data_IF_517678574819
#
_entry.id   IF_517678574819
#
_cell.length_a   1.000
_cell.length_b   1.000
_cell.length_c   1.000
_cell.angle_alpha   90.00
_cell.angle_beta   90.00
_cell.angle_gamma   90.00
#
_symmetry.space_group_name_H-M   'P 1'
#
loop_
_entity.id
_entity.type
_entity.pdbx_description
1 polymer ?
#
# COMPACT_ATOMS: atom_id res chain seq x y z
N UNK A 1 -3.78 -18.49 -3.59
CA UNK A 1 -3.12 -17.82 -2.34
C UNK A 1 -1.99 -16.57 -2.96
N UNK A 2 -2.25 -15.42 -2.66
CA UNK A 2 -0.85 -14.73 -3.01
C UNK A 2 0.04 -14.80 -1.93
N UNK A 3 1.39 -15.25 -1.76
CA UNK A 3 2.41 -15.46 -1.09
C UNK A 3 3.46 -14.28 -0.99
N UNK A 4 3.23 -13.91 -2.39
CA UNK A 4 4.26 -12.99 -2.67
C UNK A 4 3.68 -11.46 -4.21
N UNK A 5 3.97 -10.39 -3.35
CA UNK A 5 3.52 -9.44 -4.58
C UNK A 5 4.64 -8.00 -4.50
N UNK A 6 4.05 -7.78 -5.62
CA UNK A 6 5.52 -6.22 -5.50
C UNK A 6 4.52 -5.33 -6.53
N UNK A 7 5.48 -4.20 -6.46
CA UNK A 7 5.10 -3.22 -7.11
C UNK A 7 6.52 -2.03 -7.55
N UNK A 8 6.65 -1.17 -8.59
CA UNK A 8 7.73 -0.52 -8.98
C UNK A 8 7.07 0.75 -8.66
N UNK A 9 7.72 1.95 -7.91
CA UNK A 9 7.68 2.94 -8.18
C UNK A 9 8.30 3.86 -9.49
N UNK A 10 9.13 3.49 -9.87
CA UNK A 10 10.09 3.83 -10.84
C UNK A 10 10.81 2.40 -11.23
N UNK A 11 12.21 2.40 -12.26
CA UNK A 11 12.74 1.61 -12.77
C UNK A 11 14.13 2.27 -11.63
N UNK A 12 14.46 0.61 -10.76
CA UNK A 12 15.29 0.46 -9.88
C UNK A 12 14.69 0.89 -8.30
N UNK A 13 13.46 0.77 -8.50
CA UNK A 13 13.05 0.91 -6.99
C UNK A 13 11.95 0.17 -6.83
N UNK A 14 11.61 -1.27 -6.49
CA UNK A 14 10.40 -2.26 -6.61
C UNK A 14 10.50 -2.32 -4.82
N UNK A 15 9.79 -2.25 -4.24
CA UNK A 15 8.88 -3.06 -3.08
C UNK A 15 8.08 -4.43 -3.24
N UNK A 16 8.58 -5.10 -2.55
CA UNK A 16 7.45 -6.37 -2.40
C UNK A 16 7.72 -7.11 -0.71
N UNK A 17 6.40 -7.88 -0.87
CA UNK A 17 6.17 -8.34 0.57
C UNK A 17 5.93 -9.68 0.37
N UNK A 18 6.41 -10.87 1.40
CA UNK A 18 6.14 -12.10 1.20
C UNK A 18 5.44 -12.61 2.44
N UNK A 19 4.25 -13.04 2.00
CA UNK A 19 3.72 -13.72 3.45
C UNK A 19 4.17 -14.96 4.30
N UNK A 20 4.66 -14.52 5.74
CA UNK A 20 4.59 -15.91 6.07
C UNK A 20 3.34 -16.56 7.01
N UNK A 21 3.20 -17.74 6.42
CA UNK A 21 2.03 -18.47 7.02
C UNK A 21 1.99 -18.48 8.64
N UNK A 22 2.92 -18.70 8.99
CA UNK A 22 3.17 -19.73 10.58
C UNK A 22 3.28 -18.07 11.32
N UNK A 23 3.78 -17.03 11.06
CA UNK A 23 3.19 -15.76 11.71
C UNK A 23 2.57 -15.08 11.26
N UNK A 24 1.69 -15.50 10.68
CA UNK A 24 0.33 -14.64 9.74
C UNK A 24 1.17 -13.04 9.32
N UNK A 25 1.71 -12.90 8.72
CA UNK A 25 2.14 -11.24 8.45
C UNK A 25 2.99 -11.70 7.18
N UNK A 26 3.18 -10.33 6.44
CA UNK A 26 3.86 -9.97 5.46
C UNK A 26 5.47 -9.30 5.99
N UNK A 27 6.41 -9.62 5.25
CA UNK A 27 7.72 -9.36 5.39
C UNK A 27 8.25 -8.28 3.96
N UNK A 28 8.31 -7.12 4.65
CA UNK A 28 9.19 -6.00 3.76
C UNK A 28 10.16 -6.33 2.99
N UNK A 29 10.02 -5.99 1.62
CA UNK A 29 11.68 -5.67 1.32
C UNK A 29 11.77 -4.94 0.37
N UNK A 30 13.05 -3.81 0.08
CA UNK A 30 13.27 -3.26 -1.26
C UNK A 30 14.09 -3.20 -1.62
N UNK A 31 13.95 -3.90 -3.41
CA UNK A 31 14.88 -3.97 -4.15
C UNK A 31 15.61 -5.58 -4.33
N UNK A 32 14.76 -6.41 -3.41
CA UNK A 32 15.30 -7.74 -3.13
C UNK A 32 15.84 -7.71 -1.73
N UNK A 33 15.72 -6.69 -1.06
CA UNK A 33 16.60 -6.65 0.31
C UNK A 33 16.04 -6.53 1.39
N UNK A 34 16.10 -7.41 2.42
CA UNK A 34 15.20 -6.95 3.78
C UNK A 34 15.10 -5.44 4.13
N UNK A 35 13.77 -5.14 4.11
CA UNK A 35 13.57 -3.38 4.60
C UNK A 35 13.80 -3.45 6.15
N UNK A 36 14.83 -3.36 7.00
CA UNK A 36 14.85 -3.34 8.32
C UNK A 36 14.86 -2.43 8.53
N UNK A 37 13.97 -2.55 10.21
CA UNK A 37 14.28 -1.14 11.16
C UNK A 37 15.57 -0.64 11.58
N UNK A 38 16.23 0.36 11.67
CA UNK A 38 17.38 0.76 12.02
C UNK A 38 18.18 0.75 13.48
N UNK A 39 17.32 0.43 14.46
CA UNK A 39 17.51 0.79 15.92
C UNK A 39 17.58 -0.79 16.29
N UNK A 40 16.38 -1.73 15.90
CA UNK A 40 15.84 -2.92 16.59
C UNK A 40 16.98 -3.92 15.19
N UNK A 41 17.05 -3.37 14.03
CA UNK A 41 18.09 -4.74 13.33
C UNK A 41 16.30 -5.55 12.70
N UNK A 42 15.28 -5.21 13.14
CA UNK A 42 14.33 -6.25 12.62
C UNK A 42 13.35 -5.69 11.76
N UNK A 43 13.23 -7.09 10.60
CA UNK A 43 12.79 -6.92 9.47
C UNK A 43 11.52 -6.32 9.70
N UNK A 44 11.09 -5.27 8.59
CA UNK A 44 9.62 -5.02 8.89
C UNK A 44 8.63 -5.85 8.53
N UNK A 45 7.62 -6.16 9.50
CA UNK A 45 6.57 -7.63 9.42
C UNK A 45 5.32 -6.40 9.66
N UNK A 46 4.20 -7.02 8.57
CA UNK A 46 2.79 -5.95 9.00
C UNK A 46 1.65 -7.56 8.81
N UNK A 47 0.33 -7.52 9.51
CA UNK A 47 -0.01 -8.45 8.63
C UNK A 47 -1.62 -7.71 7.84
N UNK A 48 -1.44 -6.79 7.38
CA UNK A 48 -2.05 -6.05 6.53
C UNK A 48 -1.17 -4.80 6.00
N UNK A 49 -1.65 -5.35 4.15
CA UNK A 49 -1.04 -4.00 3.38
C UNK A 49 -2.30 -3.35 2.30
N UNK A 50 -2.11 -2.28 2.69
CA UNK A 50 -3.36 -1.99 1.57
C UNK A 50 -2.64 -0.67 0.57
N UNK A 51 -2.97 -1.60 -0.78
CA UNK A 51 -2.51 -0.30 -2.09
C UNK A 51 -3.65 0.72 -2.10
N UNK A 52 -3.57 2.09 -1.77
CA UNK A 52 -4.12 2.27 -2.03
C UNK A 52 -3.69 3.36 -3.94
N UNK A 53 -4.59 3.32 -4.53
CA UNK A 53 -4.57 4.09 -5.74
C UNK A 53 -5.08 5.57 -6.45
N UNK A 54 -4.04 6.47 -6.25
CA UNK A 54 -4.86 7.92 -6.23
C UNK A 54 -4.02 8.51 -7.85
N UNK A 55 -4.76 9.76 -8.10
CA UNK A 55 -4.19 10.29 -9.22
C UNK A 55 -3.15 10.97 -8.93
N UNK A 56 -2.43 11.20 -9.25
CA UNK A 56 -0.94 12.14 -10.07
C UNK A 56 -1.07 12.97 -10.81
N UNK A 57 -0.60 13.79 -10.21
CA UNK A 57 -0.48 15.26 -11.19
C UNK A 57 0.98 16.12 -10.99
N UNK A 58 1.69 16.59 -11.99
CA UNK A 58 2.76 17.52 -11.68
C UNK A 58 2.03 18.68 -10.93
N UNK A 59 2.79 19.59 -9.98
CA UNK A 59 2.06 21.13 -9.42
C UNK A 59 2.18 21.94 -10.99
N UNK A 60 3.10 21.97 -11.82
CA UNK A 60 3.22 22.99 -12.62
C UNK A 60 3.77 24.12 -12.15
N UNK A 61 4.39 24.60 -10.96
CA UNK A 61 4.95 25.49 -10.44
C UNK A 61 6.13 25.85 -10.95
N UNK A 62 6.85 25.11 -11.53
CA UNK A 62 8.68 25.44 -11.97
C UNK A 62 9.37 24.00 -11.17
N UNK A 63 8.32 23.18 -10.05
CA UNK A 63 9.24 22.51 -9.63
C UNK A 63 9.13 20.64 -9.98
N UNK A 64 9.65 19.92 -9.23
CA UNK A 64 9.60 18.61 -9.79
C UNK A 64 8.55 17.90 -9.10
N UNK A 65 7.73 18.69 -8.08
CA UNK A 65 7.07 17.88 -7.13
C UNK A 65 5.58 17.53 -7.92
N UNK A 66 4.80 16.68 -7.27
CA UNK A 66 3.88 15.48 -7.56
C UNK A 66 3.33 16.02 -6.28
N UNK A 67 1.48 16.35 -6.87
CA UNK A 67 0.27 15.99 -5.90
C UNK A 67 -0.31 14.92 -6.47
N UNK A 68 -0.85 14.88 -5.26
CA UNK A 68 -1.49 13.30 -5.06
C UNK A 68 -2.97 13.90 -4.67
N UNK A 69 -3.99 13.23 -5.41
CA UNK A 69 -5.45 13.60 -5.11
C UNK A 69 -5.96 12.50 -4.16
N UNK A 70 -5.72 12.74 -2.97
CA UNK A 70 -6.42 12.05 -1.89
C UNK A 70 -7.55 12.29 -1.29
N UNK A 71 -7.97 13.12 -1.83
CA UNK A 71 -9.41 13.80 -1.40
C UNK A 71 -10.14 13.02 -2.82
N UNK A 72 -11.34 12.38 -2.32
CA UNK A 72 -12.35 11.75 -3.73
C UNK A 72 -12.29 10.10 -3.39
N UNK A 73 -12.20 9.73 -4.45
CA UNK A 73 -12.27 8.03 -4.30
C UNK A 73 -11.43 7.47 -5.23
N UNK A 74 -11.31 6.19 -5.36
CA UNK A 74 -10.44 5.14 -6.55
C UNK A 74 -9.71 3.65 -6.12
N UNK A 75 -9.64 3.08 -6.51
CA UNK A 75 -9.41 1.85 -6.43
C UNK A 75 -8.15 1.44 -4.91
N UNK A 76 -8.62 0.27 -4.64
CA UNK A 76 -7.66 -0.28 -3.92
C UNK A 76 -7.51 -1.84 -3.87
N UNK A 77 -6.15 -2.14 -3.73
CA UNK A 77 -6.18 -3.99 -3.72
C UNK A 77 -5.68 -3.73 -2.07
N UNK A 78 -6.57 -4.97 -0.96
CA UNK A 78 -5.79 -5.18 -0.03
C UNK A 78 -4.98 -6.99 0.17
N UNK A 79 -4.16 -7.07 1.25
CA UNK A 79 -3.66 -8.10 1.57
C UNK A 79 -3.75 -8.29 3.38
N UNK A 80 -4.43 -8.79 3.42
CA UNK A 80 -5.24 -9.23 4.72
C UNK A 80 -4.84 -10.84 5.16
N UNK A 81 -3.60 -10.45 6.22
CA UNK A 81 -3.52 -11.94 7.07
C UNK A 81 -3.56 -13.16 5.89
N UNK A 82 -2.97 -12.88 4.80
CA UNK A 82 -2.83 -13.75 3.52
C UNK A 82 -3.70 -13.77 2.45
N UNK A 83 -4.70 -13.02 3.07
CA UNK A 83 -5.86 -12.99 1.79
C UNK A 83 -5.96 -11.84 0.83
N UNK A 84 -6.54 -11.84 -0.37
CA UNK A 84 -6.26 -10.71 -1.45
C UNK A 84 -7.75 -10.37 -1.65
N UNK A 85 -7.96 -9.28 -1.98
CA UNK A 85 -9.22 -8.79 -2.29
C UNK A 85 -9.16 -7.16 -2.45
N UNK A 86 -9.94 -6.70 -3.86
CA UNK A 86 -9.90 -5.56 -5.01
C UNK A 86 -11.09 -4.78 -3.86
N UNK A 87 -11.01 -3.45 -4.33
CA UNK A 87 -12.39 -2.58 -3.06
C UNK A 87 -12.15 -1.23 -3.35
N UNK A 88 -12.97 -0.39 -3.11
CA UNK A 88 -12.41 1.02 -3.28
C UNK A 88 -12.07 1.79 -1.81
N UNK A 89 -11.27 3.28 -2.02
CA UNK A 89 -11.64 3.80 -0.96
C UNK A 89 -11.82 5.47 -1.24
N UNK A 90 -12.29 5.82 -0.06
CA UNK A 90 -13.00 7.31 -0.30
C UNK A 90 -12.64 8.37 1.33
N UNK A 91 -12.74 9.18 0.85
CA UNK A 91 -11.79 10.39 1.69
C UNK A 91 -12.80 11.46 1.13
N UNK A 92 -13.77 12.39 2.01
CA UNK A 92 -14.59 13.29 1.99
C UNK A 92 -13.87 14.50 2.23
N UNK A 93 -13.14 14.44 2.78
CA UNK A 93 -11.92 15.89 3.15
C UNK A 93 -11.08 16.01 3.66
N UNK A 94 -10.28 17.00 4.11
CA UNK A 94 -8.64 16.55 4.49
C UNK A 94 -9.08 16.30 5.77
N UNK A 95 -9.61 16.87 6.41
CA UNK A 95 -9.86 15.99 8.26
C UNK A 95 -10.86 15.02 8.73
N UNK A 96 -11.44 14.36 7.31
CA UNK A 96 -12.46 12.90 7.31
C UNK A 96 -11.06 11.73 7.45
N UNK A 97 -11.41 10.82 7.68
CA UNK A 97 -10.15 9.54 7.76
C UNK A 97 -11.16 9.03 6.27
N UNK A 98 -10.14 8.55 5.84
CA UNK A 98 -9.93 7.51 4.60
C UNK A 98 -10.62 6.12 5.02
N UNK A 99 -11.92 5.98 4.46
CA UNK A 99 -12.68 5.05 4.66
C UNK A 99 -12.46 3.37 3.09
N UNK A 100 -12.46 2.24 3.40
CA UNK A 100 -12.39 1.35 3.14
C UNK A 100 -13.18 0.36 2.88
N UNK A 101 -13.72 -0.39 1.43
CA UNK A 101 -15.20 -0.74 1.05
C UNK A 101 -14.32 -2.17 0.04
N UNK A 102 -14.82 -3.27 0.28
CA UNK A 102 -14.64 -4.18 -0.31
C UNK A 102 -15.48 -4.21 -1.46
N UNK A 103 -15.65 -5.10 -2.37
CA UNK A 103 -16.33 -5.35 -3.75
C UNK A 103 -17.65 -5.10 -3.41
N UNK A 104 -18.48 -5.65 -2.43
CA UNK A 104 -19.80 -5.96 -2.07
C UNK A 104 -20.23 -4.24 -1.22
N UNK A 105 -19.41 -3.55 -1.24
CA UNK A 105 -19.69 -2.04 -0.35
C UNK A 105 -18.95 -2.26 1.05
N UNK A 106 -19.31 -3.20 1.63
CA UNK A 106 -19.32 -3.45 3.06
C UNK A 106 -18.09 -2.56 3.23
N UNK A 107 -17.58 -1.82 4.70
CA UNK A 107 -16.47 -1.05 4.98
C UNK A 107 -15.68 -2.29 5.65
N UNK A 108 -13.98 -2.44 5.21
CA UNK A 108 -13.19 -2.89 5.81
C UNK A 108 -12.73 -2.95 7.05
#
# INVERSE_FOLDING_TARGET
DINKFSFSYRDGYQVSYEFLEEEKNYLRYINGSPHSDRESGEQIAVTNVVLQYAPHQHRNDGTACIDIQVIGNGSVEFFLAGQYQQGTWQKDSMDSPTRFFDADGQEV
#
